data_IF_574946991322
#
_entry.id   IF_574946991322
#
_cell.length_a   1.000
_cell.length_b   1.000
_cell.length_c   1.000
_cell.angle_alpha   90.00
_cell.angle_beta   90.00
_cell.angle_gamma   90.00
#
_symmetry.space_group_name_H-M   'P 1'
#
loop_
_entity.id
_entity.type
_entity.pdbx_description
1 polymer ?
#
# COMPACT_ATOMS: atom_id res chain seq x y z
N UNK A 1 -14.13 8.48 15.33
CA UNK A 1 -14.15 7.99 13.96
C UNK A 1 -13.07 7.54 14.09
N UNK A 2 -12.43 5.87 13.81
CA UNK A 2 -11.66 5.68 13.83
C UNK A 2 -10.84 5.85 12.61
N UNK A 3 -9.51 6.14 13.47
CA UNK A 3 -8.83 7.29 12.27
C UNK A 3 -8.00 6.13 11.63
N UNK A 4 -7.86 5.67 10.43
CA UNK A 4 -7.13 4.97 9.35
C UNK A 4 -5.72 5.02 9.19
N UNK A 5 -5.37 4.01 9.06
CA UNK A 5 -3.82 4.79 8.41
C UNK A 5 -3.61 4.66 6.68
N UNK A 6 -2.66 6.37 7.06
CA UNK A 6 -2.63 6.53 5.00
C UNK A 6 -1.19 5.93 5.01
N UNK A 7 -1.84 5.90 3.57
CA UNK A 7 -0.81 4.91 3.05
C UNK A 7 -0.62 5.78 1.55
N UNK A 8 0.68 6.46 1.08
CA UNK A 8 0.69 7.07 -0.16
C UNK A 8 1.87 6.11 -1.64
N UNK A 9 1.36 5.54 -2.44
CA UNK A 9 2.27 5.08 -3.13
C UNK A 9 2.39 5.52 -4.52
N UNK A 10 3.91 6.18 -4.26
CA UNK A 10 4.44 6.85 -5.43
C UNK A 10 4.64 6.08 -6.32
N UNK A 11 4.09 6.16 -7.77
CA UNK A 11 5.03 5.19 -8.92
C UNK A 11 4.90 6.15 -10.02
N UNK A 12 5.29 5.18 -11.13
CA UNK A 12 5.59 6.08 -12.57
C UNK A 12 4.17 5.90 -13.03
N UNK A 13 3.76 4.32 -12.77
CA UNK A 13 2.89 3.77 -14.09
C UNK A 13 2.68 2.50 -13.40
N UNK A 14 2.00 1.98 -12.39
CA UNK A 14 1.33 0.96 -11.28
C UNK A 14 1.05 -0.16 -13.26
N UNK A 15 0.32 0.05 -14.45
CA UNK A 15 -0.25 -0.79 -15.12
C UNK A 15 1.32 -1.11 -16.50
N UNK A 16 1.89 -0.57 -16.67
CA UNK A 16 3.00 -0.44 -17.43
C UNK A 16 4.42 -0.98 -16.90
N UNK A 17 4.84 -0.43 -15.47
CA UNK A 17 5.80 -0.42 -15.06
C UNK A 17 5.65 -1.96 -13.72
N UNK A 18 6.46 -3.17 -14.11
CA UNK A 18 6.40 -4.40 -13.36
C UNK A 18 7.11 -3.85 -12.04
N UNK A 19 7.74 -3.36 -11.75
CA UNK A 19 8.01 -2.80 -10.07
C UNK A 19 7.57 -1.78 -9.09
N UNK A 20 6.24 -1.12 -10.02
CA UNK A 20 5.07 -0.10 -9.57
C UNK A 20 4.03 -1.79 -9.12
N UNK A 21 4.00 -1.98 -10.07
CA UNK A 21 2.63 -3.23 -10.47
C UNK A 21 3.20 -3.60 -8.67
N UNK A 22 3.82 -4.67 -8.68
CA UNK A 22 4.50 -5.53 -7.60
C UNK A 22 4.69 -4.65 -6.19
N UNK A 23 4.89 -3.11 -6.40
CA UNK A 23 4.85 -2.85 -5.13
C UNK A 23 3.14 -2.11 -4.91
N UNK A 24 2.16 -1.74 -5.87
CA UNK A 24 0.88 -1.81 -5.42
C UNK A 24 0.38 -3.57 -4.90
N UNK A 25 0.83 -3.99 -5.67
CA UNK A 25 0.02 -5.31 -5.21
C UNK A 25 0.86 -6.02 -4.30
N UNK A 26 1.92 -5.47 -3.12
CA UNK A 26 2.25 -5.75 -1.78
C UNK A 26 1.44 -5.39 -0.70
N UNK A 27 0.30 -4.18 -1.10
CA UNK A 27 -0.62 -3.67 -0.54
C UNK A 27 -2.08 -4.17 -0.67
N UNK A 28 -2.30 -4.16 -1.97
CA UNK A 28 -3.33 -5.03 -2.49
C UNK A 28 -3.55 -6.41 -1.70
N UNK A 29 -3.20 -7.10 -1.68
CA UNK A 29 -2.68 -8.19 -0.93
C UNK A 29 -3.42 -8.21 0.19
N UNK A 30 -2.78 -7.61 1.09
CA UNK A 30 -2.90 -7.71 2.82
C UNK A 30 -4.45 -7.68 2.82
N UNK A 31 -4.21 -8.64 4.04
CA UNK A 31 -5.78 -9.28 4.10
C UNK A 31 -7.10 -8.29 4.20
N UNK A 32 -8.39 -8.28 4.62
CA UNK A 32 -9.53 -7.39 4.46
C UNK A 32 -9.53 -6.84 5.50
N UNK A 33 -9.14 -7.64 6.73
CA UNK A 33 -9.13 -6.90 8.41
C UNK A 33 -7.75 -5.82 8.29
N UNK A 34 -7.07 -6.25 7.65
CA UNK A 34 -5.71 -4.61 7.23
C UNK A 34 -6.19 -3.57 6.35
N UNK A 35 -6.62 -4.37 5.20
CA UNK A 35 -7.68 -3.36 4.11
C UNK A 35 -8.37 -2.31 5.24
N UNK A 36 -9.19 -2.80 5.85
CA UNK A 36 -10.59 -2.48 6.74
C UNK A 36 -9.70 -0.75 7.33
N UNK A 37 -8.47 -1.17 7.97
CA UNK A 37 -7.37 0.02 9.17
C UNK A 37 -6.83 0.58 7.99
N UNK A 38 -6.61 0.44 6.77
CA UNK A 38 -5.79 1.48 6.06
C UNK A 38 -6.66 2.13 4.97
N UNK A 39 -6.01 3.13 4.67
CA UNK A 39 -6.35 4.00 3.29
C UNK A 39 -4.96 3.89 2.71
N UNK A 40 -5.07 3.39 1.30
CA UNK A 40 -4.28 3.97 0.40
C UNK A 40 -3.97 4.28 -0.98
N UNK A 41 -3.69 4.82 -1.56
CA UNK A 41 -3.69 5.57 -2.57
C UNK A 41 -2.56 5.24 -3.51
N UNK A 42 -2.80 5.51 -4.96
CA UNK A 42 -1.22 5.57 -6.12
C UNK A 42 -1.60 7.09 -6.39
N UNK A 43 0.24 7.30 -6.68
CA UNK A 43 0.07 8.74 -6.96
C UNK A 43 1.34 8.54 -7.98
N UNK A 44 0.51 8.31 -9.49
CA UNK A 44 1.50 8.42 -10.64
C UNK A 44 2.21 9.91 -11.02
N UNK A 45 3.62 10.15 -11.25
CA UNK A 45 4.20 10.92 -11.64
C UNK A 45 3.90 11.45 -12.64
N UNK A 46 3.08 10.44 -13.59
CA UNK A 46 2.74 11.35 -14.70
C UNK A 46 1.30 12.10 -14.92
N UNK A 47 0.83 12.39 -13.78
CA UNK A 47 0.22 13.27 -13.58
C UNK A 47 0.08 14.45 -12.91
N UNK A 48 0.17 15.81 -12.57
CA UNK A 48 0.26 16.78 -12.23
C UNK A 48 -0.35 16.37 -10.63
N UNK A 49 -1.47 15.76 -9.91
CA UNK A 49 -1.37 15.48 -8.81
C UNK A 49 -0.03 14.47 -8.17
N UNK A 50 -0.16 13.18 -8.89
CA UNK A 50 0.96 12.99 -8.72
C UNK A 50 2.37 13.36 -8.18
N UNK A 51 2.61 14.48 -9.18
CA UNK A 51 4.17 14.96 -9.08
C UNK A 51 3.79 15.79 -7.73
N UNK A 52 2.84 16.46 -7.76
CA UNK A 52 2.26 17.51 -6.27
C UNK A 52 2.71 16.40 -5.38
N UNK A 53 1.96 15.09 -5.25
CA UNK A 53 2.03 14.47 -4.01
C UNK A 53 3.67 13.89 -3.69
N UNK A 54 4.45 13.28 -4.88
CA UNK A 54 5.63 13.45 -5.14
C UNK A 54 6.74 14.10 -4.33
N UNK A 55 6.77 15.64 -4.65
CA UNK A 55 7.52 16.79 -4.25
C UNK A 55 6.87 17.10 -2.59
N UNK A 56 5.86 16.96 -2.16
CA UNK A 56 5.18 16.95 -0.92
C UNK A 56 5.77 16.07 0.34
N UNK A 57 5.67 14.52 -0.23
CA UNK A 57 6.21 13.57 0.25
C UNK A 57 7.60 13.31 0.04
N UNK A 58 8.57 14.41 -0.46
CA UNK A 58 9.51 14.27 -0.42
C UNK A 58 10.64 13.14 -1.30
N UNK A 59 9.87 12.17 -2.20
CA UNK A 59 10.34 11.16 -3.04
C UNK A 59 11.73 11.52 -3.40
N UNK A 60 12.32 10.34 -3.70
CA UNK A 60 13.47 10.78 -4.49
C UNK A 60 13.72 9.52 -5.65
N UNK A 61 13.36 8.43 -5.19
CA UNK A 61 12.87 7.48 -6.31
C UNK A 61 11.66 6.69 -6.26
N UNK A 62 11.50 5.65 -6.93
CA UNK A 62 10.22 5.34 -7.91
C UNK A 62 10.65 3.56 -8.02
N UNK A 63 9.51 2.66 -7.62
CA UNK A 63 8.30 3.30 -6.64
C UNK A 63 8.64 3.13 -5.18
N UNK A 64 7.93 4.17 -4.72
CA UNK A 64 7.97 3.92 -2.94
C UNK A 64 6.59 4.30 -2.45
N UNK A 65 6.84 3.65 -0.80
CA UNK A 65 5.84 4.11 -0.19
C UNK A 65 5.82 4.95 0.98
N UNK A 66 4.75 5.75 1.23
CA UNK A 66 5.18 6.39 2.34
C UNK A 66 3.93 6.22 3.13
N UNK A 67 4.06 5.83 4.82
CA UNK A 67 3.07 5.32 5.42
C UNK A 67 2.72 6.97 6.34
N UNK A 68 1.79 7.33 7.26
CA UNK A 68 1.25 8.87 7.55
C UNK A 68 2.25 10.04 7.13
N UNK A 69 2.54 10.20 5.86
CA UNK A 69 3.45 11.12 5.60
C UNK A 69 5.19 10.65 5.59
N UNK A 70 5.57 9.80 5.92
CA UNK A 70 6.78 9.74 6.05
C UNK A 70 7.14 8.50 5.02
N UNK A 71 8.24 8.94 4.25
CA UNK A 71 9.03 7.92 3.35
C UNK A 71 9.65 6.55 4.06
N UNK A 72 9.09 5.61 3.96
CA UNK A 72 9.50 4.38 4.39
C UNK A 72 9.71 3.22 3.38
N UNK A 73 9.63 3.30 2.21
CA UNK A 73 10.08 2.02 1.51
C UNK A 73 10.45 2.83 0.21
N UNK A 74 11.81 2.96 -0.57
CA UNK A 74 12.39 3.69 -1.39
C UNK A 74 13.16 2.52 -2.07
N UNK A 75 12.13 2.57 -3.19
CA UNK A 75 12.72 1.61 -4.69
C UNK A 75 12.57 0.02 -3.88
N UNK A 76 11.94 -0.45 -2.83
CA UNK A 76 12.43 -1.64 -2.21
C UNK A 76 11.29 -2.38 -1.88
N UNK A 77 10.57 -3.51 -2.53
CA UNK A 77 8.93 -3.74 -2.36
C UNK A 77 9.52 -4.86 -0.79
N UNK A 78 8.33 -4.05 -0.12
CA UNK A 78 8.63 -4.48 1.25
C UNK A 78 7.69 -5.73 1.80
N UNK A 79 8.07 -6.85 2.33
CA UNK A 79 7.78 -8.60 2.59
C UNK A 79 6.38 -8.12 3.47
N UNK A 80 5.32 -8.71 4.18
CA UNK A 80 4.16 -8.64 4.29
C UNK A 80 4.36 -8.25 6.01
N UNK A 81 5.58 -8.99 6.87
CA UNK A 81 5.56 -8.39 7.86
C UNK A 81 6.31 -7.01 8.26
N UNK A 82 7.10 -6.82 7.14
CA UNK A 82 7.72 -5.51 7.16
C UNK A 82 6.92 -4.23 6.90
N UNK A 83 6.11 -4.09 5.98
CA UNK A 83 4.71 -3.58 6.02
C UNK A 83 3.77 -3.26 7.30
N UNK A 84 3.77 -4.07 7.83
CA UNK A 84 2.87 -4.54 9.06
C UNK A 84 3.48 -3.79 10.29
N UNK A 85 4.77 -4.02 10.64
CA UNK A 85 5.48 -3.21 11.41
C UNK A 85 6.25 -1.93 10.96
N UNK A 86 5.64 -1.33 9.98
CA UNK A 86 6.23 -0.38 9.52
C UNK A 86 4.69 0.24 10.00
N UNK A 87 3.50 -0.19 9.49
CA UNK A 87 2.53 0.71 9.75
C UNK A 87 2.23 0.66 11.41
N UNK A 88 2.19 -0.45 12.03
CA UNK A 88 2.16 -0.64 13.11
C UNK A 88 3.20 0.45 14.26
N UNK A 89 4.28 0.77 13.38
CA UNK A 89 4.93 1.72 14.56
C UNK A 89 4.19 3.34 14.42
N UNK A 90 3.62 3.61 12.89
CA UNK A 90 2.73 4.57 12.65
C UNK A 90 1.47 4.49 13.15
N UNK A 91 0.91 3.41 13.75
CA UNK A 91 -0.77 3.86 13.86
C UNK A 91 -0.56 4.75 14.79
N UNK A 92 -2.36 5.26 14.39
CA UNK A 92 -2.68 6.72 15.47
C UNK A 92 -3.40 6.21 17.05
N UNK A 93 -3.11 4.64 17.01
CA UNK A 93 -4.48 3.93 18.52
C UNK A 93 -3.25 2.93 18.62
N UNK A 94 -3.31 2.58 19.92
CA UNK A 94 -2.97 1.22 20.78
C UNK A 94 -3.91 0.43 20.35
N UNK A 95 -5.33 0.34 19.86
CA UNK A 95 -6.04 -0.67 19.43
C UNK A 95 -5.54 -1.17 17.94
N UNK A 96 -5.74 -0.06 17.13
CA UNK A 96 -4.69 -0.12 15.51
C UNK A 96 -3.40 -0.84 15.60
N UNK A 97 -2.65 -0.83 16.48
CA UNK A 97 -1.01 -1.10 16.42
C UNK A 97 -1.33 -2.56 16.95
N UNK A 98 -1.85 -3.35 18.40
CA UNK A 98 -2.31 -4.42 18.53
C UNK A 98 -2.73 -5.40 17.72
N UNK A 99 -4.10 -5.06 16.68
CA UNK A 99 -4.82 -5.72 15.62
C UNK A 99 -4.02 -6.12 14.57
N UNK A 100 -2.96 -4.88 14.00
CA UNK A 100 -1.90 -5.23 13.35
C UNK A 100 -0.75 -6.44 13.62
N UNK A 101 -0.42 -6.05 15.28
CA UNK A 101 0.68 -6.93 15.49
C UNK A 101 0.15 -8.48 15.71
N UNK A 102 -1.24 -8.66 15.98
CA UNK A 102 -2.23 -9.89 16.10
C UNK A 102 -1.91 -10.63 14.72
N UNK A 103 -2.32 -10.01 13.74
CA UNK A 103 -2.32 -10.42 12.01
C UNK A 103 -0.79 -10.22 10.74
N UNK A 104 -0.12 -10.03 11.97
CA UNK A 104 1.49 -10.42 12.19
C UNK A 104 1.40 -11.66 12.41
N UNK A 105 1.20 -12.25 13.12
CA UNK A 105 2.03 -13.51 14.43
C UNK A 105 0.91 -14.59 13.51
N UNK A 106 -0.55 -14.55 13.64
CA UNK A 106 -1.57 -15.37 13.02
C UNK A 106 -0.96 -15.85 11.43
N UNK A 107 0.01 -14.82 10.76
CA UNK A 107 0.45 -15.50 9.58
C UNK A 107 -0.01 -15.31 8.17
N UNK A 108 0.13 -15.10 7.12
CA UNK A 108 -0.36 -14.46 5.88
C UNK A 108 -1.26 -15.85 5.49
N UNK A 109 -2.30 -15.92 5.34
CA UNK A 109 -3.49 -17.16 4.83
C UNK A 109 -3.30 -17.23 3.41
N UNK A 110 -2.28 -17.81 3.12
CA UNK A 110 -1.82 -17.99 1.40
C UNK A 110 -3.34 -18.00 0.80
N UNK A 111 -4.33 -19.20 1.64
CA UNK A 111 -5.58 -19.45 1.39
C UNK A 111 -6.25 -18.60 0.05
N UNK A 112 -6.35 -17.23 0.76
CA UNK A 112 -7.64 -16.28 0.07
C UNK A 112 -6.53 -15.32 -1.00
N UNK A 113 -5.51 -15.48 -1.12
CA UNK A 113 -4.71 -14.42 -2.30
C UNK A 113 -5.47 -14.53 -3.53
N UNK A 114 -6.29 -15.31 -4.06
CA UNK A 114 -6.92 -15.11 -5.28
C UNK A 114 -8.22 -14.26 -5.47
N UNK A 115 -8.97 -13.93 -3.99
CA UNK A 115 -10.25 -13.30 -3.80
C UNK A 115 -9.48 -11.56 -3.40
N UNK A 116 -8.63 -11.94 -2.61
CA UNK A 116 -7.93 -10.23 -2.51
C UNK A 116 -6.97 -10.31 -3.68
N UNK A 117 -6.91 -10.48 -4.84
CA UNK A 117 -6.11 -10.26 -5.90
C UNK A 117 -7.29 -9.40 -6.60
N UNK A 118 -7.93 -10.33 -6.74
CA UNK A 118 -9.55 -10.45 -7.53
C UNK A 118 -10.77 -8.95 -7.13
N UNK A 119 -10.25 -8.62 -5.64
CA UNK A 119 -10.91 -7.28 -5.30
C UNK A 119 -9.91 -6.22 -5.66
N UNK A 120 -8.55 -6.61 -5.78
CA UNK A 120 -7.69 -5.23 -6.19
C UNK A 120 -7.52 -4.99 -7.48
N UNK A 121 -8.55 -5.73 -7.98
CA UNK A 121 -8.98 -4.97 -9.86
C UNK A 121 -8.28 -4.60 -10.06
N UNK A 122 -6.67 -5.30 -10.89
CA UNK A 122 -6.03 -5.48 -11.61
C UNK A 122 -6.32 -5.78 -12.99
N UNK A 123 -6.83 -4.73 -14.11
CA UNK A 123 -7.78 -5.63 -14.87
C UNK A 123 -8.94 -5.55 -15.69
N UNK A 124 -9.98 -5.59 -15.01
CA UNK A 124 -11.38 -4.97 -15.04
C UNK A 124 -11.90 -3.69 -15.63
N UNK A 125 -11.13 -2.50 -15.77
CA UNK A 125 -11.27 -1.46 -16.19
C UNK A 125 -10.90 -1.18 -17.48
N UNK A 126 -10.71 -2.24 -18.62
CA UNK A 126 -10.51 -2.47 -19.84
C UNK A 126 -11.04 -3.30 -20.61
N UNK A 127 -12.96 -2.62 -20.67
CA UNK A 127 -13.01 -3.42 -21.98
C UNK A 127 -13.85 -2.36 -22.46
N UNK A 128 -13.43 -2.57 -23.65
CA UNK A 128 -13.41 -1.64 -25.14
C UNK A 128 -14.65 -0.44 -25.13
N UNK A 129 -14.35 0.53 -25.37
CA UNK A 129 -15.56 1.51 -26.05
C UNK A 129 -14.52 2.22 -27.30
#
# INVERSE_FOLDING_TARGET
MAEKIQIDVLTLDSVQCAACGYMMESIAALPDDIQDMIQYSEWSIKNKEGIGKFMELKGKVLPSICIQGDLVFESIIPQYEELIDEMAKRAPDEAIKNRLMSLRDEGFNFANIAENLKKAGSGLKTKAG
#
